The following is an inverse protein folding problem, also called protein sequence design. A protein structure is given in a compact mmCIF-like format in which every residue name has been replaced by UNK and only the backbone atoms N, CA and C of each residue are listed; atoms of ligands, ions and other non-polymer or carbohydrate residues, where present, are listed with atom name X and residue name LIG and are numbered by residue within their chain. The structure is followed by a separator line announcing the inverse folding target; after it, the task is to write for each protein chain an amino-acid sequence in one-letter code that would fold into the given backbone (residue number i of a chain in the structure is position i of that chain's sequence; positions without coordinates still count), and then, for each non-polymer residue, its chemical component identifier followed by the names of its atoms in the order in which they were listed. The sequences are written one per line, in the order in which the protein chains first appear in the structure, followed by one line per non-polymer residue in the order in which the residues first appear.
data_IF_092151382720
#
_entry.id   IF_092151382720
#
_cell.length_a   1.000
_cell.length_b   1.000
_cell.length_c   1.000
_cell.angle_alpha   90.00
_cell.angle_beta   90.00
_cell.angle_gamma   90.00
#
_symmetry.space_group_name_H-M   'P 1'
#
loop_
_entity.id
_entity.type
_entity.pdbx_description
1 polymer ?
#
# COMPACT_ATOMS: atom_id res chain seq x y z
N UNK A 1 -22.09 4.25 -5.73
CA UNK A 1 -21.13 3.82 -4.70
C UNK A 1 -21.97 4.56 -3.15
N UNK A 2 -22.10 3.94 -1.97
CA UNK A 2 -21.93 5.14 -1.21
C UNK A 2 -20.33 5.00 -0.33
N UNK A 3 -20.48 6.49 -0.56
CA UNK A 3 -19.00 6.78 0.23
C UNK A 3 -18.63 6.76 1.29
N UNK A 4 -18.02 5.58 1.77
CA UNK A 4 -17.59 5.60 3.37
C UNK A 4 -17.27 6.78 4.06
N UNK A 5 -17.92 7.07 4.91
CA UNK A 5 -17.72 8.09 5.73
C UNK A 5 -16.62 7.97 7.02
N UNK A 6 -15.66 8.29 6.44
CA UNK A 6 -14.60 8.33 7.62
C UNK A 6 -13.83 9.52 7.30
N UNK A 7 -12.67 9.60 9.11
CA UNK A 7 -12.13 10.76 9.71
C UNK A 7 -10.94 10.62 9.13
N UNK A 8 -9.86 11.59 9.22
CA UNK A 8 -8.33 11.48 9.16
C UNK A 8 -8.11 12.40 10.14
N UNK A 9 -7.27 12.33 10.86
CA UNK A 9 -6.85 13.12 11.91
C UNK A 9 -4.96 12.90 11.87
N UNK A 10 -4.68 14.17 11.72
CA UNK A 10 -2.76 13.96 12.25
C UNK A 10 -2.77 14.46 13.17
N UNK A 11 -1.32 14.11 13.93
CA UNK A 11 -0.92 14.11 14.90
C UNK A 11 -1.16 13.64 16.25
N UNK A 12 -2.23 12.95 15.93
CA UNK A 12 -2.68 11.78 16.88
C UNK A 12 -2.00 11.70 18.24
N UNK A 13 -2.26 11.89 19.14
CA UNK A 13 -1.74 11.40 20.57
C UNK A 13 -1.61 9.83 20.61
N UNK A 14 -2.70 9.25 20.15
CA UNK A 14 -3.05 7.48 19.95
C UNK A 14 -1.67 7.25 19.16
N UNK A 15 -1.88 7.72 17.56
CA UNK A 15 -1.01 7.17 16.29
C UNK A 15 1.01 7.64 16.65
N UNK A 16 1.11 8.50 18.15
CA UNK A 16 2.03 8.94 18.22
C UNK A 16 2.57 7.73 19.25
N UNK A 17 1.64 7.02 20.38
CA UNK A 17 1.91 5.53 21.48
C UNK A 17 2.42 4.73 19.79
N UNK A 18 1.25 4.21 18.96
CA UNK A 18 1.67 3.49 18.23
C UNK A 18 3.27 3.56 17.24
N UNK A 19 3.16 4.46 16.87
CA UNK A 19 4.30 4.75 16.49
C UNK A 19 5.51 4.47 17.40
N UNK A 20 5.37 4.80 18.55
CA UNK A 20 6.42 4.47 19.63
C UNK A 20 6.96 2.81 19.67
N UNK A 21 5.52 2.31 19.60
CA UNK A 21 5.41 0.67 19.90
C UNK A 21 6.13 -0.34 18.61
N UNK A 22 5.60 -0.04 17.98
CA UNK A 22 5.85 -0.01 16.48
C UNK A 22 7.13 0.16 15.61
N UNK A 23 8.20 1.40 16.38
CA UNK A 23 9.37 1.77 16.06
C UNK A 23 9.41 2.01 14.51
N UNK A 24 8.29 2.37 13.82
CA UNK A 24 8.37 3.16 12.74
C UNK A 24 8.28 4.76 12.66
N UNK A 25 8.69 5.17 11.62
CA UNK A 25 8.76 6.72 11.40
C UNK A 25 7.38 7.42 10.93
N UNK A 26 6.74 6.31 10.47
CA UNK A 26 5.26 6.80 9.82
C UNK A 26 4.14 5.95 10.17
N UNK A 27 2.78 6.07 11.00
CA UNK A 27 1.83 5.26 11.33
C UNK A 27 0.81 5.68 10.65
N UNK A 28 -0.59 4.90 10.16
CA UNK A 28 -1.66 5.07 10.49
C UNK A 28 -2.10 4.13 11.22
N UNK A 29 -3.42 4.49 12.18
CA UNK A 29 -4.06 3.57 12.96
C UNK A 29 -5.37 3.51 12.72
N UNK A 30 -6.50 3.01 12.87
CA UNK A 30 -7.57 3.31 12.88
C UNK A 30 -8.72 2.65 14.12
N UNK A 31 -9.20 3.77 14.75
CA UNK A 31 -10.17 3.36 15.69
C UNK A 31 -11.87 3.74 15.38
N UNK A 32 -12.75 2.69 14.92
CA UNK A 32 -14.07 2.96 14.78
C UNK A 32 -13.30 3.24 13.17
N UNK A 33 -14.32 4.65 12.75
CA UNK A 33 -14.39 5.02 11.52
C UNK A 33 -13.57 6.17 11.22
N UNK A 34 -12.31 6.45 12.23
CA UNK A 34 -11.07 7.67 11.94
C UNK A 34 -9.66 6.94 12.02
N UNK A 35 -8.85 7.53 11.34
CA UNK A 35 -7.41 7.09 10.63
C UNK A 35 -7.17 8.07 11.31
N UNK A 36 -6.31 7.85 12.06
CA UNK A 36 -5.30 8.57 13.06
C UNK A 36 -3.45 8.40 12.27
N UNK A 37 -3.27 9.63 12.53
CA UNK A 37 -1.74 9.89 11.31
C UNK A 37 -0.85 10.26 12.04
N UNK A 38 0.28 9.51 12.41
CA UNK A 38 1.95 10.18 13.22
C UNK A 38 2.57 10.19 12.19
N UNK A 39 3.49 11.08 12.08
CA UNK A 39 4.76 11.43 11.10
C UNK A 39 4.44 11.51 9.75
N UNK A 40 3.19 10.99 9.30
CA UNK A 40 3.04 11.19 7.82
C UNK A 40 1.65 12.51 7.85
N UNK A 41 1.64 13.39 6.52
CA UNK A 41 0.59 14.31 6.47
C UNK A 41 -0.29 13.80 5.40
N UNK A 42 -1.65 13.99 5.83
CA UNK A 42 -2.95 13.20 4.96
C UNK A 42 -2.88 13.17 3.65
N UNK A 43 -2.02 14.09 2.94
CA UNK A 43 -1.73 14.37 1.08
C UNK A 43 -0.88 12.96 1.34
N UNK A 44 0.33 13.28 1.74
CA UNK A 44 1.29 11.44 1.71
C UNK A 44 0.37 10.78 1.49
N UNK A 45 -0.17 10.52 2.45
CA UNK A 45 -0.95 9.17 2.80
C UNK A 45 -2.03 8.69 2.05
N UNK A 46 -2.93 10.11 1.44
CA UNK A 46 -3.65 9.86 -0.19
C UNK A 46 -3.80 8.99 -1.06
N UNK A 47 -1.95 9.54 -1.31
CA UNK A 47 -1.10 9.54 -2.72
C UNK A 47 -0.98 8.01 -2.69
N UNK A 48 -0.86 6.87 -1.50
CA UNK A 48 -0.46 5.84 -1.40
C UNK A 48 -2.52 5.16 -1.00
N UNK A 49 -2.68 4.32 -2.53
CA UNK A 49 -3.82 4.02 -2.78
C UNK A 49 -3.97 2.61 -1.53
N UNK A 50 -2.35 1.61 -1.74
CA UNK A 50 -2.43 0.62 -1.37
C UNK A 50 -2.33 0.73 0.38
N UNK A 51 -2.08 1.65 0.95
CA UNK A 51 -2.36 2.32 2.39
C UNK A 51 -3.21 2.74 2.81
N UNK A 52 -3.94 3.40 2.14
CA UNK A 52 -5.51 3.72 2.01
C UNK A 52 -5.93 2.89 1.99
N UNK A 53 -6.53 1.55 1.47
CA UNK A 53 -7.10 0.25 0.91
C UNK A 53 -6.61 -0.48 2.80
N UNK A 54 -5.56 -0.32 3.02
CA UNK A 54 -5.46 -1.30 3.70
C UNK A 54 -6.09 -0.44 5.30
N UNK A 55 -5.99 0.65 5.54
CA UNK A 55 -6.83 1.56 6.42
C UNK A 55 -8.24 0.96 6.22
N UNK A 56 -8.49 1.67 5.08
CA UNK A 56 -10.27 0.85 4.86
C UNK A 56 -10.52 -0.07 5.12
N UNK A 57 -9.80 -1.00 4.84
CA UNK A 57 -10.17 -2.54 5.52
C UNK A 57 -10.41 -3.00 7.16
N UNK A 58 -9.57 -1.72 7.66
CA UNK A 58 -9.58 -1.98 9.41
C UNK A 58 -11.02 -1.31 9.39
N UNK A 59 -11.53 0.17 8.97
CA UNK A 59 -12.78 0.21 9.24
C UNK A 59 -14.05 -0.35 9.22
N UNK A 60 -13.78 -1.06 7.66
CA UNK A 60 -14.94 -2.46 7.74
C UNK A 60 -14.87 -3.27 8.73
N UNK A 61 -13.42 -3.74 9.34
CA UNK A 61 -13.47 -4.68 10.37
C UNK A 61 -13.97 -3.93 11.36
N UNK A 62 -14.09 -2.91 12.17
CA UNK A 62 -14.65 -1.87 12.74
C UNK A 62 -16.06 -2.04 12.53
N UNK A 63 -16.54 -1.75 11.53
CA UNK A 63 -18.28 -2.04 11.13
C UNK A 63 -19.28 -3.54 11.62
N UNK A 64 -17.43 -4.34 10.99
CA UNK A 64 -18.46 -5.80 11.12
C UNK A 64 -18.52 -6.31 12.35
N UNK A 65 -17.60 -5.43 13.12
CA UNK A 65 -17.27 -6.96 14.71
C UNK A 65 -18.06 -5.60 15.67
N UNK A 66 -17.83 -4.42 15.36
CA UNK A 66 -17.88 -3.77 16.42
C UNK A 66 -16.50 -3.21 17.50
N UNK A 67 -16.96 -1.75 17.85
CA UNK A 67 -15.90 -0.99 18.31
C UNK A 67 -14.96 -1.74 19.39
N UNK A 68 -15.60 -2.11 20.43
CA UNK A 68 -14.72 -2.83 21.68
C UNK A 68 -14.38 -4.26 21.41
N UNK A 69 -15.35 -5.11 20.46
CA UNK A 69 -15.27 -6.66 20.34
C UNK A 69 -14.43 -6.67 19.05
N UNK A 70 -13.64 -5.83 18.50
CA UNK A 70 -13.21 -5.82 17.55
C UNK A 70 -11.07 -5.42 17.95
N UNK A 71 -11.48 -4.72 18.93
CA UNK A 71 -10.29 -3.95 19.50
C UNK A 71 -9.61 -5.80 20.37
N UNK A 72 -10.58 -6.34 21.02
CA UNK A 72 -10.33 -7.05 22.19
C UNK A 72 -9.74 -8.77 20.84
N UNK A 73 -10.55 -9.02 19.68
CA UNK A 73 -10.10 -10.02 18.91
C UNK A 73 -9.07 -9.43 18.50
N UNK A 74 -8.57 -8.12 17.67
CA UNK A 74 -7.38 -8.04 17.36
C UNK A 74 -6.06 -8.22 18.31
N UNK A 75 -6.42 -8.04 19.61
CA UNK A 75 -5.46 -7.60 20.53
C UNK A 75 -5.07 -9.32 20.92
N UNK A 76 -6.14 -9.98 20.84
CA UNK A 76 -6.07 -11.65 21.11
C UNK A 76 -5.35 -12.67 20.44
N UNK A 77 -5.75 -12.20 18.94
CA UNK A 77 -5.04 -12.64 18.04
C UNK A 77 -3.71 -11.95 18.14
N UNK A 78 -3.49 -10.98 18.36
CA UNK A 78 -1.99 -10.23 18.16
C UNK A 78 -1.12 -11.37 19.28
N UNK A 79 -1.97 -11.76 20.38
CA UNK A 79 -1.30 -11.93 21.53
C UNK A 79 -0.64 -12.93 21.26
N UNK A 80 -1.31 -14.05 20.08
CA UNK A 80 -1.40 -15.67 19.97
C UNK A 80 -0.35 -16.09 18.87
N UNK A 81 -0.76 -15.07 17.80
CA UNK A 81 0.46 -15.24 16.88
C UNK A 81 1.43 -14.16 16.86
N UNK A 82 0.95 -13.16 16.99
CA UNK A 82 2.08 -11.81 16.90
C UNK A 82 1.37 -10.97 15.54
N UNK A 83 1.84 -9.71 15.67
CA UNK A 83 1.29 -8.53 14.91
C UNK A 83 1.23 -8.92 13.07
N UNK A 84 2.42 -9.46 12.91
CA UNK A 84 2.51 -9.88 11.64
C UNK A 84 1.79 -11.08 11.20
N UNK A 85 1.50 -11.80 12.08
CA UNK A 85 0.83 -13.13 11.13
C UNK A 85 -1.20 -12.83 12.39
N UNK A 86 -1.20 -12.09 12.26
CA UNK A 86 -2.63 -11.58 12.62
C UNK A 86 -3.47 -11.45 11.35
N UNK A 87 -4.44 -12.41 11.76
CA UNK A 87 -6.00 -12.69 10.41
C UNK A 87 -5.98 -11.21 9.71
N UNK A 88 -6.26 -9.90 10.59
CA UNK A 88 -6.72 -8.90 10.61
C UNK A 88 -6.15 -7.65 9.58
N UNK A 89 -4.80 -7.90 10.11
CA UNK A 89 -3.69 -7.69 9.56
C UNK A 89 -3.21 -8.32 7.89
N UNK A 90 -3.50 -9.32 8.26
CA UNK A 90 -2.28 -10.24 6.75
C UNK A 90 -4.19 -9.55 5.64
N UNK A 91 -5.41 -9.69 6.21
CA UNK A 91 -6.19 -9.36 5.22
C UNK A 91 -6.36 -7.62 4.65
N UNK A 92 -5.61 -6.64 5.88
CA UNK A 92 -5.65 -5.31 5.45
C UNK A 92 -4.60 -5.24 4.32
N UNK A 93 -3.12 -5.99 4.75
CA UNK A 93 -2.23 -6.31 3.27
C UNK A 93 -2.75 -6.74 2.27
N UNK A 94 -3.57 -7.88 2.13
CA UNK A 94 -4.32 -8.03 0.61
C UNK A 94 -4.95 -7.01 0.35
N UNK A 95 -5.82 -6.50 0.95
CA UNK A 95 -6.61 -4.78 0.94
C UNK A 95 -5.77 -3.76 -0.20
N UNK A 96 -4.73 -4.15 0.81
CA UNK A 96 -4.06 -3.00 0.12
C UNK A 96 -2.81 -3.48 -1.32
N UNK A 97 -2.46 -4.66 -1.18
CA UNK A 97 -1.90 -4.76 -2.58
C UNK A 97 -3.21 -5.36 -3.74
N UNK A 98 -4.40 -5.62 -3.71
CA UNK A 98 -4.95 -5.10 -4.36
C UNK A 98 -5.60 -3.74 -5.38
N UNK A 99 -5.66 -3.22 -3.81
CA UNK A 99 -5.63 -1.94 -4.50
C UNK A 99 -4.55 -0.80 -5.43
N UNK A 100 -3.53 -1.44 -4.75
CA UNK A 100 -2.78 -0.66 -5.84
C UNK A 100 -2.38 -1.14 -7.26
N UNK A 101 -2.64 -2.92 -7.67
CA UNK A 101 -3.10 -3.44 -9.13
C UNK A 101 -4.13 -2.59 -9.48
N UNK A 102 -5.53 -2.67 -8.63
CA UNK A 102 -5.99 -1.87 -9.61
C UNK A 102 -6.12 -0.58 -9.86
N UNK A 103 -5.31 0.49 -9.06
CA UNK A 103 -4.77 1.52 -9.10
C UNK A 103 -3.25 1.44 -10.23
N UNK A 104 -2.70 0.45 -10.60
CA UNK A 104 -2.12 0.64 -11.99
C UNK A 104 -2.99 -0.03 -12.98
N UNK A 105 -3.27 -1.00 -12.71
CA UNK A 105 -4.21 -0.86 -14.15
C UNK A 105 -5.06 -0.04 -14.29
N UNK A 106 -5.65 0.79 -14.33
CA UNK A 106 -6.63 2.02 -14.31
C UNK A 106 -5.14 2.95 -14.85
N UNK A 107 -4.21 3.21 -14.12
CA UNK A 107 -3.21 4.09 -14.88
C UNK A 107 -2.83 3.41 -16.16
N UNK A 108 -2.53 2.27 -16.38
CA UNK A 108 -2.10 1.73 -17.67
C UNK A 108 -3.33 2.11 -18.52
N UNK A 109 -4.35 1.89 -18.66
CA UNK A 109 -5.85 2.32 -19.34
C UNK A 109 -5.44 3.82 -19.50
N UNK A 110 -5.26 4.45 -18.50
CA UNK A 110 -5.37 6.06 -19.67
C UNK A 110 -3.79 6.17 -20.19
N UNK A 111 -2.49 5.45 -20.08
CA UNK A 111 -1.32 5.50 -20.60
C UNK A 111 -2.07 4.76 -22.40
N UNK A 112 -2.65 3.87 -22.47
CA UNK A 112 -2.94 2.96 -23.43
C UNK A 112 -4.17 3.76 -24.26
N UNK A 113 -5.01 4.80 -23.68
CA UNK A 113 -5.76 4.97 -24.26
C UNK A 113 -5.21 6.65 -24.94
N UNK A 114 -4.05 6.86 -24.58
CA UNK A 114 -3.20 8.35 -24.82
C UNK A 114 -2.72 8.51 -26.20
N UNK A 115 -2.29 6.78 -26.10
CA UNK A 115 -1.07 6.80 -27.26
C UNK A 115 -1.49 6.18 -28.84
N UNK A 116 -1.45 7.10 -29.67
CA UNK A 116 -1.82 7.04 -30.54
C UNK A 116 -0.85 5.59 -31.39
N UNK A 117 -2.09 5.01 -32.15
CA UNK A 117 -1.93 3.51 -32.44
C UNK A 117 -0.49 3.52 -33.12
N UNK A 118 1.24 3.05 -32.51
CA UNK A 118 1.77 2.46 -32.94
C UNK A 118 1.90 2.00 -34.28
N UNK A 119 2.39 1.85 -35.56
CA UNK A 119 1.87 0.85 -36.46
C UNK A 119 3.46 0.14 -35.91
N UNK A 120 2.51 -1.33 -36.19
CA UNK A 120 3.57 -2.38 -35.86
C UNK A 120 5.04 -2.56 -36.75
N UNK A 121 5.97 -2.02 -35.79
CA UNK A 121 7.68 -2.39 -35.83
C UNK A 121 8.00 -3.46 -35.78
N UNK A 122 7.78 -4.41 -37.08
CA UNK A 122 8.48 -5.49 -36.89
C UNK A 122 9.59 -4.96 -37.39
N UNK A 123 10.58 -5.62 -35.99
CA UNK A 123 12.10 -5.57 -35.46
C UNK A 123 11.97 -6.84 -36.22
N UNK A 124 12.67 -7.40 -37.40
CA UNK A 124 13.22 -8.59 -37.90
C UNK A 124 14.65 -8.32 -36.98
N UNK A 125 15.07 -9.89 -36.35
CA UNK A 125 16.39 -10.14 -35.27
C UNK A 125 17.10 -9.77 -36.20
N UNK A 126 17.57 -8.50 -36.73
CA UNK A 126 18.99 -8.52 -37.54
C UNK A 126 20.23 -8.44 -36.58
N UNK A 127 20.98 -9.69 -36.27
CA UNK A 127 22.31 -9.92 -35.92
C UNK A 127 23.21 -8.44 -35.53
N UNK A 128 23.58 -7.78 -34.32
CA UNK A 128 24.60 -6.92 -35.00
C UNK A 128 25.91 -7.92 -33.99
N UNK A 129 26.87 -7.71 -35.07
CA UNK A 129 28.40 -8.45 -34.98
C UNK A 129 28.59 -8.01 -33.47
N UNK A 130 29.33 -8.75 -32.63
CA UNK A 130 30.46 -8.86 -31.79
C UNK A 130 31.60 -8.02 -32.27
N UNK A 131 31.89 -6.60 -31.36
CA UNK A 131 33.62 -6.47 -32.22
C UNK A 131 34.53 -7.08 -30.71
N UNK A 132 34.77 -7.98 -31.73
CA UNK A 132 36.52 -8.44 -31.48
C UNK A 132 37.54 -7.78 -31.05
N UNK A 133 38.23 -7.75 -30.10
CA UNK A 133 39.86 -7.86 -29.91
C UNK A 133 40.36 -6.19 -29.79
N UNK A 134 40.81 -5.79 -28.58
CA UNK A 134 42.21 -5.38 -28.67
C UNK A 134 42.87 -6.06 -27.46
N UNK A 135 44.19 -6.62 -28.00
CA UNK A 135 45.13 -6.63 -26.72
C UNK A 135 45.77 -5.76 -25.99
N UNK A 136 46.11 -5.12 -24.73
CA UNK A 136 47.34 -4.45 -24.65
C UNK A 136 48.40 -5.08 -23.58
N UNK A 137 49.30 -5.02 -24.59
CA UNK A 137 50.59 -5.84 -23.52
C UNK A 137 51.69 -4.41 -23.35
N UNK A 138 52.31 -4.69 -22.53
CA UNK A 138 53.48 -4.05 -22.10
C UNK A 138 53.46 -2.93 -20.76
N UNK A 139 54.03 -2.57 -20.04
CA UNK A 139 56.01 -3.11 -19.89
C UNK A 139 55.96 -4.23 -18.47
#
# INVERSE_FOLDING_TARGET
MTKMKYKIVENSPFARIARLVLKSSNVAMVLGKTIHLSGVRRESFLKDSAWVAHELCHIRQFQEHGYLRFLWLYLRESMRVGYWNNKYEVEARLAGTKGRQEFLAELRKETDAQLPAQPHSNIHPTGLPIPVDVKKKTI
#
